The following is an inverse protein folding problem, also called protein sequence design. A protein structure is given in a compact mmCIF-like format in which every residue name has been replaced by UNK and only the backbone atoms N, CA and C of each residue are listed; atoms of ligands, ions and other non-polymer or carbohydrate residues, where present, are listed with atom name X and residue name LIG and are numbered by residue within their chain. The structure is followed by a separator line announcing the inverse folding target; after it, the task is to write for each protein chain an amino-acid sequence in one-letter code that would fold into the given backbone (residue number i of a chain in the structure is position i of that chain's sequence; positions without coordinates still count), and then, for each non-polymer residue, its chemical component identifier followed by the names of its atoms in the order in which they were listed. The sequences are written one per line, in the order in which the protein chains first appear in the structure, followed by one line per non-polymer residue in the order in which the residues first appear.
data_IF_161851915325
#
_entry.id   IF_161851915325
#
_cell.length_a   1.000
_cell.length_b   1.000
_cell.length_c   1.000
_cell.angle_alpha   90.00
_cell.angle_beta   90.00
_cell.angle_gamma   90.00
#
_symmetry.space_group_name_H-M   'P 1'
#
loop_
_entity.id
_entity.type
_entity.pdbx_description
1 polymer ?
#
# COMPACT_ATOMS: atom_id res chain seq x y z
N UNK A 1 -5.54 -35.97 10.36
CA UNK A 1 -4.51 -34.78 9.91
C UNK A 1 -3.86 -34.03 10.08
N UNK A 2 -3.07 -33.49 10.62
CA UNK A 2 -2.70 -32.21 11.59
C UNK A 2 -2.31 -31.37 10.43
N UNK A 3 -2.33 -30.10 10.77
CA UNK A 3 -2.28 -29.05 9.79
C UNK A 3 -0.99 -28.34 10.53
N UNK A 4 -0.12 -28.36 9.55
CA UNK A 4 1.07 -27.91 10.31
C UNK A 4 1.02 -26.48 9.98
N UNK A 5 1.12 -25.61 10.95
CA UNK A 5 1.39 -24.30 11.68
C UNK A 5 2.56 -23.68 10.99
N UNK A 6 2.11 -23.01 9.56
CA UNK A 6 3.55 -22.27 9.45
C UNK A 6 4.04 -21.13 10.47
N UNK A 7 5.36 -21.51 10.74
CA UNK A 7 6.26 -20.62 11.47
C UNK A 7 5.92 -19.25 11.42
N UNK A 8 5.42 -18.47 12.18
CA UNK A 8 5.12 -17.44 11.83
C UNK A 8 6.37 -16.82 12.19
N UNK A 9 7.44 -16.47 11.39
CA UNK A 9 8.78 -15.83 11.81
C UNK A 9 8.22 -14.62 12.29
N UNK A 10 9.04 -14.31 13.28
CA UNK A 10 8.62 -12.40 13.90
C UNK A 10 9.39 -12.06 12.97
N UNK A 11 8.51 -11.05 12.58
CA UNK A 11 9.30 -9.73 11.94
C UNK A 11 10.40 -9.06 12.75
N UNK A 12 11.18 -8.57 12.20
CA UNK A 12 12.88 -7.98 13.07
C UNK A 12 12.06 -7.05 13.53
N UNK A 13 12.46 -7.05 14.53
CA UNK A 13 11.97 -5.69 15.47
C UNK A 13 12.75 -4.24 14.99
N UNK A 14 11.86 -3.55 14.16
CA UNK A 14 12.19 -2.65 13.62
C UNK A 14 13.17 -1.69 14.71
N UNK A 15 14.09 -1.07 14.28
CA UNK A 15 15.19 -0.16 14.69
C UNK A 15 14.70 0.56 15.99
N UNK A 16 15.27 1.21 16.75
CA UNK A 16 14.73 2.07 17.56
C UNK A 16 14.96 3.36 16.22
N UNK A 17 14.07 4.32 16.80
CA UNK A 17 14.20 5.74 15.56
C UNK A 17 15.19 6.58 16.03
N UNK A 18 16.77 6.82 15.67
CA UNK A 18 17.56 7.68 15.41
C UNK A 18 17.16 9.10 15.21
N UNK A 19 16.00 9.34 14.77
CA UNK A 19 15.71 10.80 14.12
C UNK A 19 15.27 11.65 14.67
N UNK A 20 15.36 12.39 15.35
CA UNK A 20 14.21 13.70 16.11
C UNK A 20 13.36 13.52 15.63
N UNK A 21 12.68 13.72 14.09
CA UNK A 21 11.40 13.48 13.82
C UNK A 21 11.58 12.76 12.68
N UNK A 22 10.81 12.19 12.60
CA UNK A 22 10.91 11.17 11.95
C UNK A 22 8.95 10.84 11.21
N UNK A 23 8.78 10.95 9.78
CA UNK A 23 7.64 11.08 9.09
C UNK A 23 7.62 9.47 8.74
N UNK A 24 6.41 8.83 8.37
CA UNK A 24 5.94 7.23 8.03
C UNK A 24 4.94 7.33 7.13
N UNK A 25 5.10 6.99 5.95
CA UNK A 25 3.87 7.37 4.59
C UNK A 25 3.89 5.72 4.87
N UNK A 26 2.48 5.14 4.97
CA UNK A 26 2.40 3.52 4.64
C UNK A 26 0.75 4.02 3.56
N UNK A 27 0.95 2.84 1.89
CA UNK A 27 0.05 3.00 1.38
C UNK A 27 -0.74 1.81 1.20
N UNK A 28 -1.87 1.33 1.50
CA UNK A 28 -2.44 -0.29 1.36
C UNK A 28 -3.55 0.37 -0.33
N UNK A 29 -3.42 -0.54 -1.10
CA UNK A 29 -4.09 -0.72 -2.56
C UNK A 29 -4.67 -1.99 -2.83
N UNK A 30 -6.43 -2.27 -2.55
CA UNK A 30 -6.66 -3.14 -3.21
C UNK A 30 -7.53 -3.10 -4.35
N UNK A 31 -7.51 -3.86 -5.39
CA UNK A 31 -7.91 -3.67 -6.57
C UNK A 31 -8.84 -5.11 -6.82
N UNK A 32 -9.89 -5.14 -6.92
CA UNK A 32 -10.79 -6.49 -7.62
C UNK A 32 -10.80 -6.05 -9.17
N UNK A 33 -10.37 -6.90 -10.12
CA UNK A 33 -10.33 -6.62 -11.98
C UNK A 33 -12.02 -8.28 -12.28
N UNK A 34 -11.92 -7.38 -13.56
CA UNK A 34 -13.37 -8.55 -13.95
C UNK A 34 -12.35 -9.15 -15.09
N UNK A 35 -12.95 -10.05 -15.70
CA UNK A 35 -12.16 -11.27 -16.78
C UNK A 35 -12.08 -10.49 -17.73
N UNK A 36 -12.69 -9.55 -17.95
CA UNK A 36 -12.40 -8.64 -19.51
C UNK A 36 -11.29 -7.24 -19.07
N UNK A 37 -10.75 -7.41 -17.98
CA UNK A 37 -9.49 -6.32 -17.48
C UNK A 37 -10.49 -5.29 -16.76
N UNK A 38 -11.74 -4.99 -16.84
CA UNK A 38 -12.41 -3.82 -16.58
C UNK A 38 -12.31 -4.08 -15.00
N UNK A 39 -12.13 -2.23 -14.21
CA UNK A 39 -11.88 -2.37 -12.93
C UNK A 39 -13.38 -2.89 -12.27
N UNK A 40 -13.38 -3.52 -11.34
CA UNK A 40 -14.81 -3.99 -10.33
C UNK A 40 -14.23 -3.26 -8.75
N UNK A 41 -13.77 -2.99 -7.93
CA UNK A 41 -13.02 -2.69 -7.18
C UNK A 41 -12.01 -2.06 -7.36
N UNK A 42 -11.58 -0.62 -6.56
CA UNK A 42 -10.08 -0.39 -6.60
C UNK A 42 -10.56 1.05 -5.51
N UNK A 43 -9.58 0.79 -4.73
CA UNK A 43 -9.33 1.08 -3.37
C UNK A 43 -8.38 1.44 -2.56
N UNK A 44 -7.65 2.68 -2.70
CA UNK A 44 -6.54 3.12 -2.06
C UNK A 44 -6.61 3.73 -0.43
N UNK A 45 -6.01 3.25 0.18
CA UNK A 45 -6.12 3.56 1.55
C UNK A 45 -4.82 4.15 2.17
N UNK A 46 -4.57 5.40 2.47
CA UNK A 46 -3.10 5.73 3.39
C UNK A 46 -3.04 6.36 4.53
N UNK A 47 -1.71 6.26 5.20
CA UNK A 47 -1.58 7.18 6.64
C UNK A 47 -0.24 7.83 6.13
N UNK A 48 -0.10 9.36 6.86
CA UNK A 48 1.07 9.66 7.29
C UNK A 48 1.31 9.93 8.84
N UNK A 49 2.13 9.12 9.18
CA UNK A 49 2.11 9.61 10.98
C UNK A 49 3.33 10.13 10.99
N UNK A 50 3.80 11.17 12.33
CA UNK A 50 4.63 11.79 12.86
C UNK A 50 5.37 11.08 14.31
N UNK A 51 6.40 10.86 14.17
CA UNK A 51 7.44 10.58 15.92
C UNK A 51 8.02 11.72 15.84
N UNK A 52 7.60 12.16 17.22
CA UNK A 52 8.66 13.46 17.60
C UNK A 52 9.72 12.59 18.35
N UNK A 53 11.17 12.74 18.70
CA UNK A 53 11.56 11.83 19.53
C UNK A 53 11.75 12.68 20.53
N UNK A 54 12.02 14.51 20.94
CA UNK A 54 12.66 15.17 22.06
C UNK A 54 11.29 16.35 21.61
N UNK A 55 11.05 16.48 22.88
CA UNK A 55 9.58 17.33 23.14
C UNK A 55 10.11 19.39 22.48
N UNK A 56 11.76 19.70 22.42
CA UNK A 56 12.18 20.46 21.99
C UNK A 56 12.21 20.64 20.22
N UNK A 57 11.78 18.77 19.62
CA UNK A 57 11.68 19.02 18.22
C UNK A 57 10.47 18.95 17.55
N UNK A 58 9.10 19.49 18.93
CA UNK A 58 8.07 19.24 18.28
C UNK A 58 6.98 20.40 18.12
N UNK A 59 7.71 21.89 17.80
CA UNK A 59 7.40 22.77 17.19
C UNK A 59 7.91 22.97 15.86
N UNK A 60 6.70 22.12 14.97
CA UNK A 60 7.37 22.19 13.83
C UNK A 60 5.67 22.01 12.78
N UNK A 61 5.64 21.87 11.40
CA UNK A 61 4.81 22.03 10.45
C UNK A 61 4.83 21.07 9.12
N UNK A 62 4.25 20.35 9.30
CA UNK A 62 4.71 19.54 7.81
C UNK A 62 3.97 20.03 6.19
N UNK A 63 4.72 19.90 5.45
CA UNK A 63 3.99 20.53 4.16
C UNK A 63 3.43 19.45 3.31
N UNK A 64 2.52 19.16 2.90
CA UNK A 64 2.61 17.55 1.87
C UNK A 64 2.02 18.39 0.32
N UNK A 65 3.06 17.83 -0.12
CA UNK A 65 2.90 17.80 -1.79
C UNK A 65 2.10 16.86 -2.28
N UNK A 66 0.24 17.55 -2.96
CA UNK A 66 -0.30 17.13 -3.30
C UNK A 66 -0.06 16.39 -5.25
N UNK A 67 -1.10 15.67 -5.45
CA UNK A 67 -1.06 15.81 -7.24
C UNK A 67 -2.20 16.41 -7.64
N UNK A 68 -2.61 16.82 -6.66
CA UNK A 68 -3.60 17.83 -6.86
C UNK A 68 -5.32 16.95 -7.10
N UNK A 69 -5.41 15.41 -7.21
CA UNK A 69 -6.16 14.74 -7.75
C UNK A 69 -7.17 14.37 -7.01
N UNK A 70 -8.44 15.19 -7.30
CA UNK A 70 -9.55 15.25 -6.79
C UNK A 70 -10.29 13.74 -5.83
N UNK A 71 -9.96 12.75 -7.05
CA UNK A 71 -10.53 11.41 -6.21
C UNK A 71 -10.04 11.46 -4.28
N UNK A 72 -8.99 11.89 -3.93
CA UNK A 72 -8.18 11.46 -3.11
C UNK A 72 -9.27 12.12 -2.35
N UNK A 73 -9.29 11.75 -1.36
CA UNK A 73 -10.28 11.89 0.31
C UNK A 73 -9.20 12.61 1.24
N UNK A 74 -8.80 13.42 1.82
CA UNK A 74 -7.71 13.57 2.88
C UNK A 74 -9.05 13.50 4.21
N UNK A 75 -8.35 13.13 5.61
CA UNK A 75 -8.93 13.25 6.83
C UNK A 75 -8.06 13.48 7.84
N UNK A 76 -7.72 14.50 8.61
CA UNK A 76 -6.71 15.21 9.05
C UNK A 76 -7.01 14.45 10.90
N UNK A 77 -6.17 14.22 11.51
CA UNK A 77 -6.46 14.10 12.81
C UNK A 77 -7.11 15.66 13.41
N UNK A 78 -8.14 15.20 15.22
CA UNK A 78 -8.81 16.63 14.91
C UNK A 78 -8.03 17.64 15.75
N UNK A 79 -6.97 17.27 15.91
CA UNK A 79 -6.22 18.77 16.36
C UNK A 79 -5.29 19.52 15.63
N UNK A 80 -4.89 18.98 14.42
CA UNK A 80 -4.82 19.49 12.88
C UNK A 80 -5.65 20.54 12.78
N UNK A 81 -4.87 21.74 12.40
CA UNK A 81 -5.66 23.13 11.83
C UNK A 81 -6.10 22.58 10.38
N UNK A 82 -7.54 22.36 10.39
CA UNK A 82 -8.12 22.38 9.15
C UNK A 82 -8.21 22.87 7.68
N UNK A 83 -8.51 24.41 8.08
CA UNK A 83 -8.28 25.52 7.24
C UNK A 83 -6.96 25.95 6.67
N UNK A 84 -5.74 25.37 7.89
CA UNK A 84 -4.78 25.89 6.76
C UNK A 84 -4.10 24.67 5.87
N UNK A 85 -5.05 23.13 6.28
CA UNK A 85 -4.65 21.88 5.53
C UNK A 85 -5.11 22.07 4.73
N UNK A 86 -6.34 22.84 4.66
CA UNK A 86 -7.47 23.21 3.08
C UNK A 86 -6.82 23.88 2.11
N UNK A 87 -6.43 25.38 3.02
CA UNK A 87 -5.71 25.84 2.04
C UNK A 87 -4.32 25.71 1.17
N UNK A 88 -3.44 25.54 2.41
CA UNK A 88 -1.87 25.37 2.23
C UNK A 88 -1.60 23.72 2.47
N UNK A 89 -2.13 23.18 2.47
CA UNK A 89 -1.89 21.64 2.70
C UNK A 89 -0.67 21.74 3.82
N UNK A 90 -1.01 22.21 4.47
CA UNK A 90 0.22 22.33 5.90
C UNK A 90 -0.35 21.78 7.33
N UNK A 91 0.06 20.73 7.59
CA UNK A 91 -0.06 19.95 8.69
C UNK A 91 0.02 20.69 9.88
N UNK A 92 -0.39 21.72 10.41
CA UNK A 92 -0.49 22.32 11.73
C UNK A 92 -1.22 21.77 13.26
N UNK A 93 -0.80 21.89 14.54
CA UNK A 93 -1.21 22.02 15.20
C UNK A 93 -2.54 23.24 15.57
N UNK A 94 -3.68 23.12 16.04
CA UNK A 94 -4.91 24.23 15.90
C UNK A 94 -3.69 25.38 16.93
N UNK A 95 -3.41 25.08 17.98
CA UNK A 95 -2.56 25.73 19.01
C UNK A 95 -1.30 25.60 18.54
N UNK A 96 -0.40 26.65 17.54
CA UNK A 96 0.47 27.09 17.05
C UNK A 96 1.82 26.97 17.46
N UNK A 97 1.48 27.23 19.36
CA UNK A 97 2.51 27.03 19.86
C UNK A 97 2.88 25.75 20.71
N UNK A 98 2.19 25.26 20.84
CA UNK A 98 2.10 23.96 21.06
C UNK A 98 2.82 22.98 20.68
N UNK A 99 3.83 22.25 20.58
CA UNK A 99 4.29 21.15 20.66
C UNK A 99 3.83 19.85 20.24
N UNK A 100 3.89 19.08 19.21
CA UNK A 100 3.46 17.84 18.97
C UNK A 100 4.03 16.82 20.10
N UNK A 101 3.27 15.83 20.90
CA UNK A 101 3.96 15.35 21.53
C UNK A 101 5.31 13.74 21.43
N UNK A 102 6.35 14.01 22.11
CA UNK A 102 7.40 13.58 21.97
C UNK A 102 7.01 11.92 22.86
N UNK A 103 7.77 10.88 21.92
CA UNK A 103 7.87 9.82 23.20
C UNK A 103 6.38 9.08 23.49
N UNK A 104 5.29 9.91 22.85
CA UNK A 104 3.71 8.88 23.19
C UNK A 104 3.76 7.75 22.40
N UNK A 105 4.18 7.38 21.27
CA UNK A 105 3.93 6.56 20.45
C UNK A 105 4.99 5.91 19.92
N UNK A 106 5.22 4.06 20.00
CA UNK A 106 6.60 3.83 19.15
C UNK A 106 6.35 3.76 17.53
N UNK A 107 4.90 4.60 17.02
CA UNK A 107 4.64 4.15 15.50
C UNK A 107 4.20 5.87 15.28
N UNK A 108 4.66 6.65 16.11
CA UNK A 108 4.56 8.29 15.93
C UNK A 108 2.88 8.44 15.91
N UNK A 109 2.58 9.49 16.10
CA UNK A 109 0.70 9.85 15.63
C UNK A 109 0.12 10.26 14.31
N UNK A 110 -0.45 9.39 13.95
CA UNK A 110 -0.91 9.53 12.43
C UNK A 110 -1.73 11.01 12.22
N UNK A 111 -1.36 11.71 11.34
CA UNK A 111 -1.72 13.24 11.29
C UNK A 111 -2.66 13.49 10.56
N UNK A 112 -2.75 12.53 9.30
CA UNK A 112 -3.06 12.40 7.91
C UNK A 112 -3.43 11.03 7.52
N UNK A 113 -4.83 10.63 7.02
CA UNK A 113 -5.61 9.58 6.43
C UNK A 113 -5.90 10.16 5.26
N UNK A 114 -5.83 9.26 4.41
CA UNK A 114 -6.39 9.54 3.05
C UNK A 114 -7.14 8.04 2.40
N UNK A 115 -7.97 8.16 1.63
CA UNK A 115 -8.89 6.93 0.66
C UNK A 115 -8.89 7.89 -0.44
N UNK A 116 -8.67 6.78 -1.57
CA UNK A 116 -8.86 6.82 -3.03
C UNK A 116 -9.57 5.81 -3.52
N UNK A 117 -10.58 6.10 -4.49
CA UNK A 117 -11.65 4.94 -5.36
C UNK A 117 -11.45 5.52 -6.81
N UNK A 118 -11.19 4.48 -7.70
CA UNK A 118 -10.83 4.72 -9.16
C UNK A 118 -11.65 3.75 -10.24
N UNK A 119 -12.33 4.38 -11.19
CA UNK A 119 -12.47 3.27 -12.23
C UNK A 119 -11.90 3.35 -13.37
N UNK A 120 -10.29 4.23 -13.70
CA UNK A 120 -9.28 4.20 -14.37
C UNK A 120 -8.26 3.18 -14.14
N UNK A 121 -8.54 2.11 -14.90
CA UNK A 121 -7.26 1.33 -15.58
C UNK A 121 -5.55 1.81 -15.41
N UNK A 122 -5.74 2.91 -15.92
CA UNK A 122 -4.33 3.87 -15.61
C UNK A 122 -3.85 3.49 -14.41
N UNK A 123 -4.34 3.71 -13.28
CA UNK A 123 -3.96 3.42 -11.80
C UNK A 123 -3.83 2.43 -11.23
N UNK A 124 -3.56 1.19 -12.36
CA UNK A 124 -3.15 -0.03 -11.51
C UNK A 124 -1.59 -0.21 -11.49
N UNK A 125 -1.56 -0.51 -10.21
CA UNK A 125 0.13 -0.59 -10.13
C UNK A 125 0.63 -2.18 -10.99
N UNK A 126 -0.07 -3.19 -11.34
CA UNK A 126 0.38 -4.19 -11.89
C UNK A 126 -0.81 -4.53 -12.51
N UNK A 127 -0.97 -4.77 -13.74
CA UNK A 127 -1.54 -5.65 -14.65
C UNK A 127 -0.95 -7.36 -14.88
N UNK A 128 -2.09 -7.83 -14.81
CA UNK A 128 -2.00 -9.34 -15.25
C UNK A 128 -2.98 -10.01 -16.19
N UNK A 129 -2.51 -10.35 -17.85
CA UNK A 129 -2.95 -10.91 -18.38
C UNK A 129 -3.03 -12.42 -18.33
N UNK A 130 -4.38 -13.22 -19.01
CA UNK A 130 -4.15 -14.42 -18.95
C UNK A 130 -4.53 -15.04 -20.23
N UNK A 131 -4.07 -16.10 -20.65
CA UNK A 131 -4.36 -16.51 -22.15
C UNK A 131 -4.58 -17.73 -22.01
N UNK A 132 -6.13 -18.47 -21.18
CA UNK A 132 -6.18 -20.04 -21.25
C UNK A 132 -6.54 -20.75 -23.06
N UNK A 133 -5.73 -21.25 -23.24
CA UNK A 133 -6.24 -22.52 -24.74
C UNK A 133 -6.48 -23.99 -24.28
N UNK A 134 -7.18 -24.85 -24.50
CA UNK A 134 -7.68 -25.96 -24.92
C UNK A 134 -7.15 -26.73 -25.72
N UNK A 135 -6.61 -27.53 -25.68
CA UNK A 135 -5.75 -28.72 -26.98
C UNK A 135 -6.12 -30.16 -26.50
N UNK A 136 -7.43 -31.04 -26.66
CA UNK A 136 -7.55 -32.23 -26.19
C UNK A 136 -8.14 -32.13 -25.24
N UNK A 137 -7.09 -33.09 -24.05
CA UNK A 137 -7.16 -32.81 -22.89
C UNK A 137 -6.50 -32.44 -21.73
N UNK A 138 -5.77 -31.20 -22.46
CA UNK A 138 -4.68 -30.69 -21.89
C UNK A 138 -5.05 -29.25 -21.31
N UNK A 139 -4.70 -28.16 -20.88
CA UNK A 139 -5.26 -26.72 -21.09
C UNK A 139 -3.88 -26.29 -20.94
N UNK A 140 -3.48 -25.42 -21.57
CA UNK A 140 -2.33 -24.14 -21.85
C UNK A 140 -2.77 -22.66 -21.37
N UNK A 141 -2.06 -22.24 -20.57
CA UNK A 141 -2.22 -21.01 -19.84
C UNK A 141 -1.14 -20.38 -19.80
N UNK A 142 -0.98 -18.89 -20.72
CA UNK A 142 -0.16 -18.36 -21.08
C UNK A 142 -0.32 -16.96 -19.78
N UNK A 143 0.81 -16.40 -18.65
CA UNK A 143 0.36 -15.42 -18.22
C UNK A 143 1.64 -14.82 -18.58
N UNK A 144 0.86 -12.87 -18.22
CA UNK A 144 2.10 -11.69 -18.81
C UNK A 144 1.67 -10.80 -17.60
N UNK A 145 2.56 -10.35 -17.01
CA UNK A 145 2.13 -9.27 -16.15
C UNK A 145 3.01 -7.76 -16.44
N UNK A 146 2.32 -6.90 -16.35
CA UNK A 146 3.15 -5.46 -16.56
C UNK A 146 2.88 -4.98 -15.18
N UNK A 147 4.02 -3.85 -15.37
CA UNK A 147 3.93 -2.45 -14.18
C UNK A 147 4.47 -1.11 -14.76
N UNK A 148 3.58 -0.36 -14.42
CA UNK A 148 3.92 1.43 -15.06
C UNK A 148 5.49 1.51 -14.37
N UNK A 149 5.98 2.08 -15.45
CA UNK A 149 7.51 1.85 -15.29
C UNK A 149 8.18 3.29 -14.52
N UNK A 150 7.47 3.74 -13.27
CA UNK A 150 7.51 4.46 -12.34
C UNK A 150 7.18 3.94 -10.72
N UNK A 151 6.89 2.41 -11.63
CA UNK A 151 6.73 1.59 -9.91
C UNK A 151 6.91 0.11 -9.93
N UNK A 152 7.87 0.03 -9.16
CA UNK A 152 9.02 -0.68 -8.35
C UNK A 152 8.74 -1.86 -7.59
N UNK A 153 7.61 -3.00 -7.82
CA UNK A 153 7.54 -3.93 -7.00
C UNK A 153 7.95 -4.49 -6.48
N UNK A 154 8.39 -4.85 -5.71
CA UNK A 154 9.41 -6.09 -5.03
C UNK A 154 8.73 -7.34 -4.04
N UNK A 155 8.95 -8.21 -3.97
CA UNK A 155 8.75 -9.65 -3.49
C UNK A 155 7.09 -9.78 -4.15
N UNK A 156 6.87 -9.84 -5.11
CA UNK A 156 5.72 -10.26 -5.91
C UNK A 156 5.45 -11.35 -6.27
N UNK A 157 4.15 -11.90 -5.42
CA UNK A 157 4.06 -13.44 -5.80
C UNK A 157 2.39 -13.27 -6.84
N UNK A 158 2.64 -14.39 -7.49
CA UNK A 158 1.29 -14.65 -8.21
C UNK A 158 0.56 -15.63 -8.10
N UNK A 159 -0.49 -16.08 -7.37
CA UNK A 159 -1.31 -17.27 -7.34
C UNK A 159 -2.04 -17.14 -7.69
N UNK A 160 -1.83 -18.83 -8.69
CA UNK A 160 -3.08 -18.93 -9.21
C UNK A 160 -3.94 -20.15 -8.69
N UNK A 161 -5.23 -19.83 -8.92
CA UNK A 161 -5.73 -20.87 -8.47
C UNK A 161 -6.17 -22.52 -9.28
N UNK A 162 -5.81 -23.39 -9.01
CA UNK A 162 -5.81 -24.65 -9.53
C UNK A 162 -7.21 -25.66 -9.26
N UNK A 163 -7.83 -26.31 -10.53
CA UNK A 163 -8.81 -26.92 -10.19
C UNK A 163 -8.09 -28.42 -8.95
N UNK A 164 -8.85 -29.81 -8.44
CA UNK A 164 -8.24 -30.20 -7.99
C UNK A 164 -7.51 -31.42 -9.22
N UNK A 165 -6.12 -31.40 -9.47
CA UNK A 165 -5.56 -31.85 -9.90
C UNK A 165 -4.66 -33.41 -9.26
N UNK A 166 -4.54 -34.16 -10.68
CA UNK A 166 -3.98 -35.71 -9.97
C UNK A 166 -2.52 -35.48 -9.94
N UNK A 167 -2.16 -34.31 -10.31
CA UNK A 167 -0.44 -34.09 -11.06
C UNK A 167 0.09 -32.58 -11.02
N UNK A 168 1.31 -32.24 -10.74
CA UNK A 168 1.32 -30.50 -10.78
C UNK A 168 1.34 -30.20 -11.93
N UNK A 169 0.86 -29.49 -12.28
CA UNK A 169 0.71 -27.65 -13.70
C UNK A 169 2.43 -28.51 -13.59
N UNK A 170 2.84 -28.26 -14.86
CA UNK A 170 3.57 -28.77 -15.95
C UNK A 170 4.13 -27.07 -16.42
N UNK A 171 5.25 -26.59 -16.10
CA UNK A 171 5.79 -25.22 -16.53
C UNK A 171 6.77 -25.60 -17.73
N UNK A 172 6.25 -24.64 -18.87
CA UNK A 172 7.19 -24.69 -20.31
C UNK A 172 8.41 -23.82 -19.75
N UNK A 173 8.14 -22.84 -19.61
CA UNK A 173 8.79 -21.39 -19.34
C UNK A 173 8.18 -20.48 -18.33
N UNK A 174 9.06 -19.89 -17.74
CA UNK A 174 8.90 -18.64 -16.55
C UNK A 174 9.89 -17.86 -16.27
N UNK A 175 9.79 -16.45 -16.39
CA UNK A 175 10.49 -15.42 -15.12
C UNK A 175 10.18 -15.54 -14.21
N UNK A 176 11.25 -15.89 -13.25
CA UNK A 176 11.12 -15.76 -12.08
C UNK A 176 11.41 -17.37 -11.29
N UNK A 177 10.30 -17.47 -10.06
CA UNK A 177 10.47 -18.63 -9.62
C UNK A 177 8.98 -19.26 -9.15
N UNK A 178 8.97 -20.59 -9.03
CA UNK A 178 7.47 -21.34 -9.09
C UNK A 178 7.67 -22.43 -7.48
N UNK A 179 6.71 -22.45 -7.14
CA UNK A 179 6.69 -23.50 -5.69
C UNK A 179 5.44 -23.73 -5.89
#
# INVERSE_FOLDING_TARGET
MQLDQALVTPSPTAPLPTNPVTLTVEEKINVALKRDGGISNFNVQGTLALQILNQEDGLIQVQIGTSGNPAILFNTHPNIDKELFSNEYILGLKEPSRPFPANQYRDGVSLLRWRMQSANESNLPLTVNWWPSVSGNETYVNIEYETPAQIDLQNVMIFVPLPTLREAPRIQQIDGEWR
#
